data_IF_798820629429
#
_entry.id   IF_798820629429
#
_cell.length_a   1.000
_cell.length_b   1.000
_cell.length_c   1.000
_cell.angle_alpha   90.00
_cell.angle_beta   90.00
_cell.angle_gamma   90.00
#
_symmetry.space_group_name_H-M   'P 1'
#
loop_
_entity.id
_entity.type
_entity.pdbx_description
1 polymer ?
#
# COMPACT_ATOMS: atom_id res chain seq x y z
N UNK A 1 69.91 -81.19 -9.74
CA UNK A 1 69.72 -80.12 -9.94
C UNK A 1 69.31 -79.26 -8.59
N UNK A 2 69.64 -77.90 -8.50
CA UNK A 2 68.90 -77.24 -6.79
C UNK A 2 67.70 -76.82 -6.97
N UNK A 3 67.44 -76.91 -5.17
CA UNK A 3 66.26 -76.11 -5.12
C UNK A 3 66.08 -74.34 -5.40
N UNK A 4 65.05 -73.87 -5.79
CA UNK A 4 65.01 -72.43 -5.69
C UNK A 4 63.16 -72.24 -4.79
N UNK A 5 64.27 -71.51 -3.88
CA UNK A 5 63.74 -71.27 -2.53
C UNK A 5 63.33 -69.79 -2.94
N UNK A 6 61.83 -69.44 -2.79
CA UNK A 6 61.06 -68.55 -2.56
C UNK A 6 61.39 -68.05 -1.17
N UNK A 7 62.08 -66.85 -0.83
CA UNK A 7 62.21 -66.15 0.56
C UNK A 7 60.65 -64.97 0.35
N UNK A 8 59.69 -64.90 0.86
CA UNK A 8 58.63 -63.40 1.06
C UNK A 8 59.15 -63.36 2.60
N UNK A 9 58.90 -61.92 2.50
CA UNK A 9 59.70 -61.12 3.41
C UNK A 9 58.49 -61.37 4.61
N UNK A 10 58.79 -61.44 5.63
CA UNK A 10 57.88 -61.75 6.83
C UNK A 10 57.54 -59.75 7.24
N UNK A 11 56.55 -59.39 6.97
CA UNK A 11 56.00 -58.01 7.15
C UNK A 11 56.31 -58.05 8.96
N UNK A 12 56.83 -57.59 10.00
CA UNK A 12 56.85 -57.36 11.21
C UNK A 12 55.77 -56.50 11.48
N UNK A 13 54.79 -56.98 12.16
CA UNK A 13 53.85 -56.78 12.73
C UNK A 13 53.95 -55.61 13.73
N UNK A 14 54.17 -54.90 14.37
CA UNK A 14 54.10 -54.10 15.41
C UNK A 14 52.96 -53.92 15.82
N UNK A 15 52.94 -54.89 17.17
CA UNK A 15 51.69 -54.78 18.25
C UNK A 15 51.84 -53.42 19.11
N UNK A 16 50.44 -52.80 19.21
CA UNK A 16 49.92 -51.70 19.67
C UNK A 16 49.78 -52.08 21.40
N UNK A 17 50.64 -50.77 21.97
CA UNK A 17 50.76 -51.07 23.31
C UNK A 17 49.16 -50.13 23.50
N UNK A 18 48.43 -50.74 24.85
CA UNK A 18 47.56 -50.23 25.57
C UNK A 18 47.57 -48.92 25.98
N UNK A 19 49.07 -48.13 26.29
CA UNK A 19 48.92 -46.73 26.79
C UNK A 19 48.51 -46.03 24.95
N UNK A 20 49.06 -46.40 24.53
CA UNK A 20 48.78 -45.97 22.91
C UNK A 20 47.32 -45.55 22.51
N UNK A 21 46.69 -47.23 22.97
CA UNK A 21 45.24 -47.14 22.81
C UNK A 21 44.30 -46.10 23.26
N UNK A 22 44.94 -46.11 24.49
CA UNK A 22 44.12 -44.80 25.81
C UNK A 22 44.18 -44.03 25.41
N UNK A 23 45.82 -43.18 24.64
CA UNK A 23 45.82 -42.10 24.36
C UNK A 23 45.59 -41.36 23.14
N UNK A 24 45.16 -42.34 22.33
CA UNK A 24 43.90 -42.48 21.03
C UNK A 24 43.03 -42.32 21.46
N UNK A 25 42.26 -42.48 22.53
CA UNK A 25 40.53 -42.47 22.62
C UNK A 25 40.42 -40.96 22.86
N UNK A 26 41.53 -40.65 24.42
CA UNK A 26 41.66 -39.90 24.84
C UNK A 26 41.53 -38.37 24.03
N UNK A 27 42.60 -38.38 22.93
CA UNK A 27 42.77 -37.54 22.67
C UNK A 27 41.83 -37.07 21.33
N UNK A 28 41.33 -38.04 20.97
CA UNK A 28 40.29 -38.22 19.90
C UNK A 28 38.96 -37.72 20.43
N UNK A 29 38.80 -37.78 21.57
CA UNK A 29 37.37 -37.22 22.65
C UNK A 29 37.37 -35.87 22.64
N UNK A 30 38.67 -35.60 23.06
CA UNK A 30 39.10 -33.86 23.09
C UNK A 30 38.84 -33.18 21.96
N UNK A 31 39.06 -33.83 20.96
CA UNK A 31 38.85 -33.48 19.71
C UNK A 31 37.47 -33.05 18.77
N UNK A 32 36.79 -34.32 18.94
CA UNK A 32 35.59 -34.20 18.96
C UNK A 32 34.65 -33.46 19.21
N UNK A 33 35.18 -33.63 20.84
CA UNK A 33 34.36 -32.57 21.57
C UNK A 33 34.33 -30.91 20.86
N UNK A 34 35.88 -30.52 20.81
CA UNK A 34 36.09 -29.29 20.16
C UNK A 34 35.47 -28.91 18.81
N UNK A 35 35.74 -29.64 18.02
CA UNK A 35 35.17 -29.44 16.22
C UNK A 35 33.68 -30.06 16.87
N UNK A 36 32.60 -30.62 17.20
CA UNK A 36 30.94 -30.42 17.36
C UNK A 36 30.84 -29.40 17.63
N UNK A 37 31.53 -28.45 18.74
CA UNK A 37 31.18 -27.38 18.96
C UNK A 37 31.32 -25.92 18.05
N UNK A 38 32.38 -26.13 16.82
CA UNK A 38 32.92 -25.13 16.11
C UNK A 38 31.76 -25.74 14.51
N UNK A 39 31.16 -26.69 14.51
CA UNK A 39 30.59 -26.43 13.66
C UNK A 39 28.80 -26.52 13.74
N UNK A 40 28.28 -26.88 15.34
CA UNK A 40 27.40 -26.60 15.61
C UNK A 40 27.60 -24.67 15.62
N UNK A 41 28.04 -24.04 16.12
CA UNK A 41 27.99 -22.73 16.24
C UNK A 41 28.45 -22.20 14.33
N UNK A 42 28.93 -22.46 13.52
CA UNK A 42 28.95 -22.11 11.98
C UNK A 42 27.82 -22.61 11.48
N UNK A 43 27.01 -23.67 11.97
CA UNK A 43 25.54 -24.05 11.35
C UNK A 43 24.64 -22.87 11.73
N UNK A 44 24.25 -23.22 13.22
CA UNK A 44 23.71 -21.47 13.46
C UNK A 44 23.89 -20.50 12.62
N UNK A 45 25.23 -20.21 12.67
CA UNK A 45 25.36 -19.18 12.08
C UNK A 45 24.65 -18.54 10.85
N UNK A 46 24.60 -19.93 10.00
CA UNK A 46 24.36 -19.84 8.61
C UNK A 46 22.99 -20.03 8.41
N UNK A 47 22.04 -20.83 9.56
CA UNK A 47 20.42 -20.30 9.69
C UNK A 47 20.51 -19.41 9.88
N UNK A 48 20.79 -18.49 10.66
CA UNK A 48 20.60 -16.84 11.21
C UNK A 48 20.54 -16.49 10.31
N UNK A 49 21.96 -16.32 9.36
CA UNK A 49 21.71 -15.61 8.23
C UNK A 49 20.50 -15.81 7.24
N UNK A 50 20.05 -16.69 7.03
CA UNK A 50 18.98 -17.03 6.74
C UNK A 50 17.66 -16.75 7.24
N UNK A 51 17.23 -16.75 8.54
CA UNK A 51 16.28 -16.41 8.82
C UNK A 51 16.28 -14.49 8.63
N UNK A 52 17.34 -14.00 8.52
CA UNK A 52 17.49 -12.31 8.79
C UNK A 52 17.24 -11.88 7.30
N UNK A 53 17.21 -12.96 6.42
CA UNK A 53 17.26 -12.59 4.73
C UNK A 53 15.94 -12.89 4.46
N UNK A 54 14.99 -13.61 5.59
CA UNK A 54 13.47 -13.68 5.24
C UNK A 54 12.95 -12.55 5.96
N UNK A 55 13.55 -12.22 6.82
CA UNK A 55 12.24 -10.73 7.32
C UNK A 55 13.10 -9.59 6.82
N UNK A 56 13.94 -9.53 6.07
CA UNK A 56 14.40 -8.17 4.99
C UNK A 56 13.34 -8.27 4.09
N UNK A 57 13.45 -9.47 3.35
CA UNK A 57 12.64 -9.75 2.45
C UNK A 57 11.25 -9.38 2.13
N UNK A 58 10.77 -9.97 3.20
CA UNK A 58 9.53 -9.77 3.75
C UNK A 58 8.81 -8.34 3.99
N UNK A 59 9.92 -7.58 4.76
CA UNK A 59 9.74 -6.16 4.76
C UNK A 59 9.93 -5.29 3.70
N UNK A 60 10.95 -5.55 2.59
CA UNK A 60 11.30 -5.00 1.29
C UNK A 60 10.14 -5.03 0.85
N UNK A 61 9.83 -6.07 0.38
CA UNK A 61 8.56 -6.37 -0.68
C UNK A 61 7.62 -5.85 -0.26
N UNK A 62 6.40 -5.60 1.30
CA UNK A 62 6.03 -4.92 1.84
C UNK A 62 6.21 -3.53 1.28
N UNK A 63 6.79 -3.41 2.03
CA UNK A 63 7.23 -1.61 1.91
C UNK A 63 7.19 -1.06 0.26
N UNK A 64 8.04 -1.87 -0.44
CA UNK A 64 7.97 -1.88 -2.05
C UNK A 64 6.54 -1.77 -2.45
N UNK A 65 5.93 -2.78 -2.14
CA UNK A 65 4.11 -2.65 -3.03
C UNK A 65 3.74 -1.45 -2.17
N UNK A 66 3.48 -0.85 -0.67
CA UNK A 66 2.69 -0.16 -0.63
C UNK A 66 3.36 1.27 -1.39
N UNK A 67 5.02 1.46 -1.37
CA UNK A 67 5.55 2.03 -2.55
C UNK A 67 4.51 2.59 -3.59
N UNK A 68 4.63 1.22 -4.39
CA UNK A 68 4.48 1.48 -5.55
C UNK A 68 2.42 2.01 -5.16
N UNK A 69 1.92 1.60 -4.76
CA UNK A 69 0.69 1.81 -4.71
C UNK A 69 0.56 3.32 -4.41
N UNK A 70 1.04 3.44 -3.73
CA UNK A 70 0.81 5.09 -3.38
C UNK A 70 1.42 5.95 -4.24
N UNK A 71 2.27 5.73 -5.52
CA UNK A 71 2.45 6.95 -6.27
C UNK A 71 1.77 6.96 -7.14
N UNK A 72 0.24 5.79 -7.13
CA UNK A 72 -0.97 6.14 -7.64
C UNK A 72 -2.16 6.33 -6.59
N UNK A 73 -1.72 7.04 -5.69
CA UNK A 73 -2.36 8.18 -4.95
C UNK A 73 -3.29 9.64 -6.11
N UNK A 74 -4.47 9.35 -5.57
CA UNK A 74 -5.40 10.99 -5.80
C UNK A 74 -4.63 11.61 -5.14
N UNK A 75 -3.81 13.25 -6.12
CA UNK A 75 -3.48 14.02 -5.18
C UNK A 75 -4.06 14.58 -4.15
N UNK A 76 -3.00 14.97 -2.86
CA UNK A 76 -4.26 15.05 -1.48
C UNK A 76 -4.75 14.45 -0.70
N UNK A 77 -5.28 12.70 -1.69
CA UNK A 77 -5.50 12.10 -0.67
C UNK A 77 -5.29 11.06 0.47
N UNK A 78 -3.69 11.15 0.35
CA UNK A 78 -3.42 10.16 1.60
C UNK A 78 -3.82 10.87 2.85
N UNK A 79 -3.91 9.74 3.68
CA UNK A 79 -4.68 9.84 5.30
C UNK A 79 -4.00 9.04 6.08
N UNK A 80 -3.54 9.17 7.43
CA UNK A 80 -2.79 8.39 8.38
C UNK A 80 -3.80 8.57 9.85
N UNK A 81 -4.59 7.05 10.14
CA UNK A 81 -5.38 7.02 11.32
C UNK A 81 -4.70 5.88 11.90
N UNK A 82 -5.55 6.23 13.55
CA UNK A 82 -5.25 4.71 14.76
C UNK A 82 -6.37 4.65 14.97
N UNK A 83 -6.57 3.11 15.61
CA UNK A 83 -7.71 2.94 16.03
C UNK A 83 -8.01 3.54 17.29
N UNK A 84 -7.30 4.68 18.00
CA UNK A 84 -7.43 5.57 19.07
C UNK A 84 -7.77 6.72 18.35
N UNK A 85 -8.08 7.41 17.27
CA UNK A 85 -8.16 8.43 16.59
C UNK A 85 -7.65 9.69 16.05
N UNK A 86 -5.89 8.99 16.68
CA UNK A 86 -4.87 9.96 16.19
C UNK A 86 -4.51 9.76 14.77
N UNK A 87 -4.37 11.50 14.42
CA UNK A 87 -4.03 11.29 12.79
C UNK A 87 -2.60 11.73 12.46
N UNK A 88 -2.54 12.04 10.74
CA UNK A 88 -0.92 12.64 10.73
C UNK A 88 0.10 11.79 10.43
N UNK A 89 0.55 11.42 12.05
CA UNK A 89 1.72 10.73 12.36
C UNK A 89 1.26 9.76 13.04
N UNK A 90 1.65 8.40 13.41
CA UNK A 90 0.78 7.08 13.88
C UNK A 90 1.62 5.92 13.92
N UNK A 91 1.67 5.48 15.14
CA UNK A 91 2.71 4.44 15.69
C UNK A 91 2.23 3.56 16.37
N UNK A 92 2.06 1.95 15.67
CA UNK A 92 1.92 0.63 16.90
C UNK A 92 3.16 0.35 16.85
N UNK A 93 3.10 -0.61 17.96
CA UNK A 93 3.97 -0.60 18.83
C UNK A 93 3.93 -1.68 20.07
N UNK A 94 1.95 -1.57 20.74
CA UNK A 94 1.90 -2.47 21.30
C UNK A 94 0.73 -3.39 20.73
N UNK A 95 0.73 -4.86 21.34
CA UNK A 95 -1.05 -5.26 20.42
C UNK A 95 -1.64 -4.84 21.28
N UNK A 96 -3.25 -4.81 20.12
CA UNK A 96 -4.40 -4.27 20.91
C UNK A 96 -4.26 -2.98 20.02
N UNK A 97 -3.15 -2.36 19.33
CA UNK A 97 -2.78 -0.90 18.75
C UNK A 97 -3.39 -1.08 16.74
N UNK A 98 -3.54 -0.49 15.92
CA UNK A 98 -4.37 -0.76 14.92
C UNK A 98 -3.42 0.71 14.04
N UNK A 99 -3.04 0.51 12.79
CA UNK A 99 -2.64 1.92 12.36
C UNK A 99 -3.01 1.42 11.02
N UNK A 100 -3.57 2.55 10.04
CA UNK A 100 -4.11 2.76 9.18
C UNK A 100 -3.02 3.49 8.07
N UNK A 101 -2.43 3.31 7.15
CA UNK A 101 -2.67 4.46 5.74
C UNK A 101 -3.45 4.00 4.97
N UNK A 102 -4.09 5.35 4.05
CA UNK A 102 -5.37 5.28 3.24
C UNK A 102 -5.06 6.07 2.33
N UNK A 103 -5.51 5.76 1.30
CA UNK A 103 -5.44 7.05 -0.33
C UNK A 103 -6.75 6.61 -1.35
N UNK A 104 -6.88 7.44 -2.10
CA UNK A 104 -7.62 6.71 -3.62
C UNK A 104 -6.30 6.77 -4.74
N UNK A 105 -7.09 4.97 -5.25
CA UNK A 105 -6.68 5.09 -5.92
C UNK A 105 -6.77 5.39 -7.48
N UNK A 106 -5.72 6.08 -8.27
CA UNK A 106 -5.99 6.63 -9.97
C UNK A 106 -5.62 5.66 -10.61
N UNK A 107 -7.11 5.74 -11.19
CA UNK A 107 -6.77 4.39 -12.66
C UNK A 107 -6.20 5.47 -13.66
N UNK A 108 -6.84 6.21 -14.01
CA UNK A 108 -5.80 7.11 -14.89
C UNK A 108 -6.31 8.40 -14.81
N UNK A 109 -5.69 9.17 -16.13
CA UNK A 109 -6.30 11.04 -15.56
C UNK A 109 -5.81 11.75 -16.59
N UNK A 110 -5.77 12.81 -16.76
CA UNK A 110 -5.57 13.71 -17.82
C UNK A 110 -5.56 15.13 -18.35
N UNK A 111 -5.64 16.01 -18.73
CA UNK A 111 -6.07 16.76 -19.40
C UNK A 111 -7.16 17.30 -19.62
N UNK A 112 -8.51 18.55 -19.22
CA UNK A 112 -9.45 18.36 -20.18
C UNK A 112 -9.82 19.85 -20.81
N UNK A 113 -9.76 19.55 -21.62
CA UNK A 113 -10.44 21.20 -22.72
C UNK A 113 -10.35 22.05 -22.55
N UNK A 114 -10.44 23.25 -22.50
CA UNK A 114 -10.66 24.24 -21.60
C UNK A 114 -11.29 25.72 -22.68
N UNK A 115 -10.82 25.30 -23.70
CA UNK A 115 -11.65 26.32 -25.02
C UNK A 115 -11.57 25.20 -26.28
N UNK A 116 -12.46 25.66 -27.33
CA UNK A 116 -12.41 24.98 -28.62
C UNK A 116 -11.26 25.19 -29.25
N UNK A 117 -11.63 24.43 -30.17
CA UNK A 117 -12.72 23.30 -31.05
C UNK A 117 -11.99 22.19 -30.22
N UNK A 118 -13.54 21.37 -30.29
CA UNK A 118 -13.83 20.24 -29.28
C UNK A 118 -14.88 20.97 -27.85
N UNK A 119 -14.94 19.75 -27.47
CA UNK A 119 -15.77 19.94 -25.90
C UNK A 119 -15.30 20.05 -24.91
N UNK A 120 -15.54 21.16 -24.26
CA UNK A 120 -14.82 22.01 -22.77
C UNK A 120 -15.72 21.15 -21.61
N UNK A 121 -15.14 21.26 -20.61
CA UNK A 121 -15.63 20.56 -19.49
C UNK A 121 -16.45 21.50 -19.09
N UNK A 122 -17.72 21.71 -18.94
CA UNK A 122 -18.87 22.62 -18.17
C UNK A 122 -18.39 22.41 -16.72
N UNK A 123 -18.62 23.76 -15.86
CA UNK A 123 -18.65 23.45 -14.46
C UNK A 123 -19.95 23.80 -13.70
N UNK A 124 -20.98 24.13 -14.41
CA UNK A 124 -22.18 24.23 -14.76
C UNK A 124 -23.43 23.91 -15.17
N UNK A 125 -22.85 22.02 -15.01
CA UNK A 125 -23.96 21.57 -15.65
C UNK A 125 -23.58 19.92 -14.67
N UNK A 126 -24.90 19.54 -14.34
CA UNK A 126 -24.96 17.96 -13.35
C UNK A 126 -24.77 16.74 -14.14
N UNK A 127 -24.32 16.83 -15.72
CA UNK A 127 -24.35 15.96 -16.30
C UNK A 127 -23.92 16.61 -17.71
N UNK A 128 -22.64 15.84 -18.30
CA UNK A 128 -22.43 16.49 -19.27
C UNK A 128 -21.03 15.47 -19.63
N UNK A 129 -21.05 15.75 -21.08
CA UNK A 129 -19.31 14.96 -21.43
C UNK A 129 -18.55 16.14 -22.12
N UNK A 130 -17.07 15.85 -21.96
CA UNK A 130 -15.72 16.96 -22.20
C UNK A 130 -14.83 15.73 -22.84
N UNK A 131 -13.99 16.42 -23.77
CA UNK A 131 -12.87 15.68 -24.05
C UNK A 131 -11.40 15.67 -23.41
N UNK A 132 -11.07 14.67 -23.72
CA UNK A 132 -9.65 14.62 -22.93
C UNK A 132 -8.60 15.06 -23.70
N UNK A 133 -7.87 15.51 -23.31
CA UNK A 133 -6.29 16.01 -24.21
C UNK A 133 -5.53 15.24 -23.96
N UNK A 134 -4.88 14.01 -24.92
CA UNK A 134 -4.19 12.94 -24.84
C UNK A 134 -4.33 11.32 -24.85
N UNK A 135 -5.59 11.53 -24.40
CA UNK A 135 -6.54 10.03 -24.49
C UNK A 135 -6.42 9.62 -22.65
N UNK A 136 -6.77 8.36 -22.64
CA UNK A 136 -6.74 7.64 -21.35
C UNK A 136 -6.32 6.13 -21.83
N UNK A 137 -5.11 6.07 -21.81
CA UNK A 137 -4.05 4.88 -21.56
C UNK A 137 -3.99 3.45 -20.80
N UNK A 138 -4.05 3.76 -19.59
CA UNK A 138 -4.24 3.18 -18.58
C UNK A 138 -5.51 2.25 -17.72
N UNK A 139 -6.34 2.37 -18.74
CA UNK A 139 -7.83 1.86 -18.08
C UNK A 139 -8.13 0.33 -18.74
N UNK A 140 -8.69 -0.28 -18.49
CA UNK A 140 -8.81 -1.66 -18.27
C UNK A 140 -9.97 -1.87 -19.64
N UNK A 141 -9.97 -3.20 -20.09
CA UNK A 141 -10.85 -2.91 -21.54
C UNK A 141 -12.15 -2.67 -21.23
N UNK A 142 -13.36 -1.82 -22.50
CA UNK A 142 -14.60 -1.62 -21.90
C UNK A 142 -15.27 -2.03 -21.16
N UNK A 143 -15.23 -3.24 -21.38
CA UNK A 143 -16.44 -4.25 -20.93
C UNK A 143 -16.51 -4.52 -19.35
N UNK A 144 -15.24 -3.55 -18.42
CA UNK A 144 -15.07 -3.34 -17.15
C UNK A 144 -14.89 -1.99 -16.49
N UNK A 145 -15.59 -1.07 -17.30
CA UNK A 145 -15.69 0.37 -17.13
C UNK A 145 -16.95 -0.13 -16.04
N UNK A 146 -16.58 0.38 -15.01
CA UNK A 146 -17.36 0.95 -14.02
C UNK A 146 -18.40 2.02 -13.99
N UNK A 147 -19.46 1.92 -14.77
CA UNK A 147 -20.21 3.21 -15.00
C UNK A 147 -21.58 3.92 -13.85
N UNK A 148 -21.90 4.94 -14.11
CA UNK A 148 -23.49 4.92 -13.08
C UNK A 148 -23.80 6.84 -12.94
N UNK A 149 -24.85 6.37 -12.52
CA UNK A 149 -25.82 7.73 -12.63
C UNK A 149 -26.13 8.42 -11.01
N UNK A 150 -25.72 9.27 -10.91
CA UNK A 150 -25.60 9.97 -8.98
C UNK A 150 -24.26 9.75 -8.87
N UNK A 151 -23.67 11.06 -8.40
CA UNK A 151 -22.67 11.06 -7.43
C UNK A 151 -22.29 10.17 -6.26
N UNK A 152 -23.58 9.57 -5.58
CA UNK A 152 -23.23 8.28 -4.92
C UNK A 152 -23.03 7.06 -4.98
N UNK A 153 -23.01 6.70 -6.15
CA UNK A 153 -22.31 5.62 -6.97
C UNK A 153 -20.90 5.07 -6.70
N UNK A 154 -20.62 6.35 -7.39
CA UNK A 154 -18.42 6.07 -7.45
C UNK A 154 -18.26 5.94 -5.60
N UNK A 155 -19.30 6.57 -4.58
CA UNK A 155 -18.53 6.51 -3.21
C UNK A 155 -18.83 5.28 -3.10
N UNK A 156 -20.14 4.58 -3.30
CA UNK A 156 -20.73 3.01 -2.98
C UNK A 156 -19.60 2.27 -3.47
N UNK A 157 -18.62 2.78 -4.39
CA UNK A 157 -17.67 1.83 -5.27
C UNK A 157 -18.89 0.89 -6.46
N UNK A 158 -19.70 1.61 -6.65
CA UNK A 158 -20.32 0.22 -8.05
C UNK A 158 -20.14 1.47 -9.15
N UNK A 159 -19.41 2.38 -8.99
CA UNK A 159 -18.89 3.26 -10.61
C UNK A 159 -17.25 3.72 -9.88
N UNK A 160 -16.81 4.33 -11.14
CA UNK A 160 -15.73 5.16 -11.05
C UNK A 160 -16.10 6.84 -10.46
N UNK A 161 -14.84 7.38 -9.98
CA UNK A 161 -15.04 8.70 -9.67
C UNK A 161 -14.78 9.19 -10.43
N UNK A 162 -14.95 10.38 -11.11
CA UNK A 162 -14.34 11.80 -11.81
C UNK A 162 -14.14 12.92 -10.77
N UNK A 163 -12.68 13.05 -10.46
CA UNK A 163 -12.06 14.25 -9.08
C UNK A 163 -11.23 15.06 -10.12
N UNK A 164 -11.79 16.79 -10.26
CA UNK A 164 -10.96 17.57 -10.99
C UNK A 164 -9.95 18.03 -9.98
N UNK A 165 -10.54 18.58 -8.72
CA UNK A 165 -9.55 19.27 -7.75
C UNK A 165 -9.72 18.61 -6.72
N UNK A 166 -8.77 17.96 -6.02
CA UNK A 166 -8.46 17.47 -4.46
C UNK A 166 -7.76 18.60 -3.76
N UNK A 167 -8.64 18.68 -2.35
CA UNK A 167 -7.54 19.64 -1.78
C UNK A 167 -7.11 18.81 -0.14
N UNK A 168 -7.83 17.55 -0.61
CA UNK A 168 -7.76 16.28 0.47
C UNK A 168 -8.21 17.16 2.21
N UNK A 169 -7.18 16.55 3.24
CA UNK A 169 -7.25 16.69 4.79
C UNK A 169 -6.22 18.03 5.26
N UNK A 170 -6.57 18.43 6.13
CA UNK A 170 -7.85 18.70 6.74
C UNK A 170 -8.84 19.46 4.95
N UNK A 171 -10.43 18.84 5.36
CA UNK A 171 -10.86 20.14 4.57
C UNK A 171 -10.19 21.52 5.52
N UNK A 172 -9.73 21.94 4.38
CA UNK A 172 -9.83 24.03 5.19
C UNK A 172 -11.35 24.14 5.55
N UNK A 173 -11.19 24.68 6.92
CA UNK A 173 -12.52 24.36 7.63
C UNK A 173 -13.83 24.54 6.75
N UNK A 174 -14.54 23.95 7.45
CA UNK A 174 -15.89 24.20 6.55
C UNK A 174 -16.16 25.41 5.89
N UNK A 175 -15.78 25.68 4.56
CA UNK A 175 -16.33 26.52 4.03
C UNK A 175 -17.98 26.73 4.22
N UNK A 176 -18.61 28.08 4.74
CA UNK A 176 -19.69 28.24 5.20
C UNK A 176 -21.08 27.69 4.46
N UNK A 177 -20.85 27.29 2.49
CA UNK A 177 -21.41 27.29 1.96
C UNK A 177 -21.55 25.54 1.47
N UNK A 178 -21.34 24.91 2.98
CA UNK A 178 -20.89 23.47 2.03
C UNK A 178 -20.83 22.43 0.95
N UNK A 179 -19.89 23.38 0.44
CA UNK A 179 -19.05 23.10 -0.85
C UNK A 179 -17.76 22.14 -0.27
N UNK A 180 -16.70 21.14 -0.90
CA UNK A 180 -16.07 21.08 -0.63
C UNK A 180 -14.85 20.71 -1.51
N UNK A 181 -13.64 20.46 -1.53
CA UNK A 181 -12.73 19.58 -2.41
C UNK A 181 -12.47 18.90 -2.51
N UNK A 182 -12.40 17.92 -1.20
CA UNK A 182 -12.20 17.12 -0.65
C UNK A 182 -13.08 15.53 -1.27
N UNK A 183 -12.20 15.05 -1.65
CA UNK A 183 -12.70 13.55 -2.69
C UNK A 183 -13.37 12.83 -1.45
N UNK A 184 -13.05 12.50 -0.26
CA UNK A 184 -13.71 11.92 0.73
C UNK A 184 -14.87 12.26 1.41
N UNK A 185 -15.49 13.29 0.66
CA UNK A 185 -16.97 14.34 1.07
C UNK A 185 -17.74 13.83 0.04
N UNK A 186 -19.40 13.74 0.62
CA UNK A 186 -20.65 13.71 -0.53
C UNK A 186 -21.44 13.18 0.03
N UNK A 187 -22.49 13.37 -1.26
CA UNK A 187 -23.73 12.46 -0.90
C UNK A 187 -23.76 10.65 -0.33
N UNK A 188 -24.24 10.00 0.44
CA UNK A 188 -23.90 8.73 0.91
C UNK A 188 -22.96 8.80 1.68
N UNK A 189 -21.75 9.58 2.00
CA UNK A 189 -20.77 9.30 3.18
C UNK A 189 -21.40 10.19 4.07
N UNK A 190 -20.19 9.61 5.07
CA UNK A 190 -20.79 10.29 6.76
C UNK A 190 -21.17 11.52 7.21
N UNK A 191 -20.54 12.14 5.95
CA UNK A 191 -20.44 14.12 5.81
C UNK A 191 -21.33 14.37 4.59
N UNK A 192 -22.54 13.42 4.42
CA UNK A 192 -23.51 14.05 3.65
C UNK A 192 -24.01 15.45 3.68
N UNK A 193 -23.44 16.34 4.52
CA UNK A 193 -23.71 18.08 4.27
C UNK A 193 -23.11 18.75 3.18
N UNK A 194 -21.33 17.96 2.61
CA UNK A 194 -20.74 18.56 1.85
C UNK A 194 -21.11 18.03 0.77
N UNK A 195 -20.88 19.13 -0.91
CA UNK A 195 -21.32 18.50 -2.12
C UNK A 195 -19.36 18.67 -2.45
N UNK A 196 -19.14 17.29 -2.74
CA UNK A 196 -17.38 16.86 -3.17
C UNK A 196 -16.78 17.95 -4.07
N UNK A 197 -15.35 17.73 -4.87
CA UNK A 197 -15.23 17.85 -6.45
C UNK A 197 -15.35 16.75 -7.06
N UNK A 198 -16.70 15.94 -6.86
CA UNK A 198 -17.00 14.76 -7.37
C UNK A 198 -17.63 14.65 -8.04
N UNK A 199 -17.80 13.53 -9.45
CA UNK A 199 -18.90 13.02 -9.91
C UNK A 199 -18.42 11.38 -10.20
N UNK A 200 -19.82 10.86 -10.85
CA UNK A 200 -19.59 9.38 -11.25
C UNK A 200 -19.44 9.53 -12.29
N UNK A 201 -18.60 8.54 -13.14
CA UNK A 201 -18.29 8.47 -14.40
C UNK A 201 -19.67 8.01 -15.18
N UNK A 202 -20.13 8.60 -16.10
CA UNK A 202 -21.77 7.83 -16.62
C UNK A 202 -21.10 7.08 -17.65
N UNK A 203 -20.75 7.91 -18.78
CA UNK A 203 -19.73 7.32 -19.89
C UNK A 203 -18.05 7.30 -20.04
N UNK A 204 -17.57 6.39 -20.99
CA UNK A 204 -16.16 6.83 -21.22
C UNK A 204 -16.16 6.27 -22.75
N UNK A 205 -15.87 7.19 -23.79
CA UNK A 205 -16.12 6.54 -25.14
C UNK A 205 -14.91 7.47 -26.34
N UNK A 206 -15.30 7.06 -27.07
CA UNK A 206 -14.16 7.93 -28.24
C UNK A 206 -12.74 6.92 -28.69
N UNK A 207 -11.97 7.25 -29.50
CA UNK A 207 -10.84 7.04 -30.40
C UNK A 207 -9.88 7.64 -29.85
N UNK A 208 -8.93 7.54 -28.95
CA UNK A 208 -8.73 6.63 -27.78
C UNK A 208 -8.98 7.05 -26.15
N UNK A 209 -10.09 6.46 -25.93
CA UNK A 209 -11.20 7.11 -25.71
C UNK A 209 -10.86 8.42 -25.17
N UNK A 210 -11.36 9.74 -26.37
CA UNK A 210 -11.25 10.94 -26.35
C UNK A 210 -11.95 11.65 -24.80
N UNK A 211 -13.65 10.90 -25.52
CA UNK A 211 -14.68 11.55 -23.82
C UNK A 211 -15.06 11.28 -22.86
N UNK A 212 -14.50 11.51 -22.13
CA UNK A 212 -15.62 11.71 -21.02
C UNK A 212 -16.55 11.93 -20.25
N UNK A 213 -18.04 11.02 -19.76
CA UNK A 213 -18.99 11.60 -19.58
C UNK A 213 -19.08 11.41 -17.90
N UNK A 214 -19.98 12.37 -17.55
CA UNK A 214 -19.62 12.76 -15.82
C UNK A 214 -21.63 12.82 -15.26
N UNK A 215 -21.90 12.21 -14.44
CA UNK A 215 -23.29 12.41 -13.32
C UNK A 215 -22.95 13.11 -12.43
N UNK A 216 -23.42 13.54 -11.82
CA UNK A 216 -23.48 14.17 -10.27
C UNK A 216 -25.08 15.17 -10.25
N UNK A 217 -25.90 14.39 -10.45
CA UNK A 217 -27.46 15.57 -10.76
C UNK A 217 -28.44 14.84 -9.70
N UNK A 218 -27.95 14.08 -8.51
CA UNK A 218 -28.42 13.49 -7.28
C UNK A 218 -27.83 14.79 -6.39
N UNK A 219 -27.39 15.84 -7.01
CA UNK A 219 -26.06 16.85 -6.02
C UNK A 219 -26.80 18.20 -6.51
N UNK A 220 -28.13 17.93 -7.59
CA UNK A 220 -28.41 19.20 -8.23
C UNK A 220 -30.37 19.68 -7.15
N UNK A 221 -29.74 20.25 -6.40
CA UNK A 221 -30.94 20.31 -5.42
C UNK A 221 -30.21 21.29 -4.54
N UNK A 222 -31.25 22.66 -4.62
CA UNK A 222 -31.07 23.73 -3.54
C UNK A 222 -30.74 22.92 -1.42
N UNK A 223 -30.01 23.89 -1.15
CA UNK A 223 -28.96 25.18 -1.37
C UNK A 223 -27.58 24.74 -2.26
N UNK A 224 -27.55 23.37 -2.77
CA UNK A 224 -26.36 22.96 -3.62
C UNK A 224 -26.57 23.35 -5.08
N UNK A 225 -25.97 23.74 -6.09
CA UNK A 225 -26.17 24.13 -7.41
C UNK A 225 -24.94 24.31 -7.76
N UNK A 226 -24.32 23.35 -9.18
CA UNK A 226 -23.37 23.66 -9.87
C UNK A 226 -21.93 22.81 -9.46
N UNK A 227 -22.23 21.41 -9.27
CA UNK A 227 -21.26 20.36 -9.99
C UNK A 227 -19.87 20.60 -10.08
N UNK A 228 -19.41 21.64 -9.85
CA UNK A 228 -17.89 21.09 -9.37
C UNK A 228 -17.34 22.23 -9.10
N UNK A 229 -17.14 22.35 -7.75
CA UNK A 229 -17.11 24.01 -6.94
C UNK A 229 -15.63 24.78 -7.48
N UNK A 230 -14.66 23.93 -7.78
CA UNK A 230 -13.43 24.47 -7.87
C UNK A 230 -13.22 23.75 -9.08
N UNK A 231 -12.15 24.72 -10.19
CA UNK A 231 -11.55 23.78 -11.42
C UNK A 231 -9.83 23.62 -11.23
N UNK A 232 -9.58 22.74 -11.32
CA UNK A 232 -7.85 22.58 -11.55
C UNK A 232 -6.58 23.50 -12.08
N UNK A 233 -6.49 23.94 -11.41
CA UNK A 233 -5.21 25.47 -11.63
C UNK A 233 -4.90 24.63 -12.96
N UNK A 234 -4.09 23.90 -13.26
CA UNK A 234 -3.77 23.01 -14.28
C UNK A 234 -4.21 22.21 -15.77
N UNK A 235 -5.90 22.48 -15.14
CA UNK A 235 -6.64 22.12 -16.44
C UNK A 235 -6.91 20.51 -16.05
N UNK A 236 -6.32 19.66 -15.26
CA UNK A 236 -6.31 18.71 -14.81
C UNK A 236 -7.70 17.77 -14.22
N UNK A 237 -8.03 16.40 -14.45
CA UNK A 237 -8.29 15.74 -13.95
C UNK A 237 -8.36 14.12 -13.78
N UNK A 238 -8.97 13.12 -12.55
CA UNK A 238 -8.24 12.02 -12.74
C UNK A 238 -9.70 11.01 -12.53
N UNK A 239 -9.82 9.96 -13.16
CA UNK A 239 -10.56 8.69 -12.55
C UNK A 239 -9.91 7.90 -10.93
N UNK A 240 -11.08 7.82 -10.40
CA UNK A 240 -10.35 7.22 -9.21
C UNK A 240 -11.63 6.09 -8.91
N UNK A 241 -11.16 4.70 -8.32
CA UNK A 241 -11.99 3.72 -8.28
C UNK A 241 -12.40 3.82 -6.77
N UNK A 242 -11.82 2.99 -5.57
CA UNK A 242 -11.86 2.51 -4.54
C UNK A 242 -10.51 2.88 -3.47
N UNK A 243 -10.92 3.29 -2.10
CA UNK A 243 -9.75 3.38 -2.06
C UNK A 243 -8.52 2.28 -1.10
N UNK A 244 -7.39 2.46 -1.39
CA UNK A 244 -6.71 1.40 -0.99
C UNK A 244 -5.92 1.85 0.58
N UNK A 245 -6.25 0.74 1.16
CA UNK A 245 -6.03 0.67 3.00
C UNK A 245 -4.83 0.20 3.31
N UNK A 246 -3.48 -0.08 4.04
CA UNK A 246 -2.53 -0.99 4.36
C UNK A 246 -3.12 -0.92 6.03
N UNK A 247 -3.48 -1.94 6.37
CA UNK A 247 -3.85 -1.77 7.70
C UNK A 247 -2.50 -2.41 8.38
N UNK A 248 -2.07 -2.08 9.97
CA UNK A 248 -0.80 -2.80 10.53
C UNK A 248 -1.71 -3.11 12.20
N UNK A 249 -2.05 -4.54 12.34
CA UNK A 249 -2.57 -4.93 13.34
C UNK A 249 -1.90 -5.67 14.10
N UNK A 250 -1.68 -4.88 15.89
CA UNK A 250 -0.46 -5.71 16.86
C UNK A 250 -1.10 -6.96 17.47
N UNK A 251 -2.69 -6.94 17.40
CA UNK A 251 -3.01 -7.98 17.88
C UNK A 251 -2.94 -8.98 16.92
N UNK A 252 -2.86 -9.27 16.05
CA UNK A 252 -2.49 -10.54 14.92
C UNK A 252 -1.01 -10.06 14.37
N UNK A 253 -0.28 -9.26 14.24
CA UNK A 253 1.28 -8.92 13.86
C UNK A 253 1.03 -8.98 12.61
N UNK A 254 -0.23 -8.39 12.44
CA UNK A 254 -0.18 -8.51 10.24
C UNK A 254 0.02 -7.34 10.17
N UNK A 255 0.15 -7.03 8.27
CA UNK A 255 -0.11 -5.86 7.77
C UNK A 255 -1.22 -6.19 6.00
N UNK A 256 -1.90 -5.66 6.15
CA UNK A 256 -2.77 -6.08 5.05
C UNK A 256 -3.45 -5.09 4.23
N UNK A 257 -3.40 -5.46 3.47
CA UNK A 257 -3.63 -4.90 2.20
C UNK A 257 -5.63 -4.88 1.67
N UNK A 258 -5.94 -3.50 1.92
CA UNK A 258 -8.24 -3.66 2.00
C UNK A 258 -7.75 -2.99 0.47
N UNK A 259 -9.14 -3.58 -0.49
CA UNK A 259 -9.65 -2.69 -1.45
C UNK A 259 -11.12 -3.55 -1.89
N UNK A 260 -11.90 -2.43 -2.79
CA UNK A 260 -13.08 -2.98 -2.95
C UNK A 260 -14.11 -2.13 -1.77
N UNK A 261 -14.01 -1.49 -1.24
CA UNK A 261 -14.80 -0.78 -0.14
C UNK A 261 -15.43 0.64 -0.24
N UNK A 262 -16.47 1.44 0.33
CA UNK A 262 -16.94 2.67 0.14
C UNK A 262 -15.64 3.19 0.41
N UNK A 263 -15.52 4.62 -0.68
CA UNK A 263 -15.52 6.05 -0.21
C UNK A 263 -16.19 6.17 1.33
N UNK A 264 -15.31 6.85 2.30
CA UNK A 264 -15.86 7.30 3.58
C UNK A 264 -15.33 8.33 3.81
N UNK A 265 -15.93 9.73 4.29
CA UNK A 265 -15.35 10.63 5.82
C UNK A 265 -14.32 9.99 6.36
N UNK A 266 -14.83 9.58 7.21
CA UNK A 266 -13.77 8.68 7.89
C UNK A 266 -13.05 7.81 7.87
N UNK A 267 -11.86 8.01 8.30
CA UNK A 267 -10.65 6.92 7.39
C UNK A 267 -10.85 5.14 8.43
N UNK A 268 -11.24 4.48 7.62
CA UNK A 268 -11.57 2.75 8.06
C UNK A 268 -10.06 2.36 8.42
N UNK A 269 -10.32 2.22 10.19
CA UNK A 269 -9.16 1.61 10.80
C UNK A 269 -9.15 0.06 11.02
N UNK A 270 -10.15 0.13 11.77
CA UNK A 270 -10.53 -1.59 12.29
C UNK A 270 -11.04 -2.55 10.86
N UNK A 271 -10.50 -3.75 11.33
CA UNK A 271 -10.90 -4.73 9.93
C UNK A 271 -11.85 -5.79 10.80
N UNK A 272 -12.13 -5.48 11.49
CA UNK A 272 -12.97 -6.21 12.00
C UNK A 272 -14.68 -5.60 11.77
N UNK A 273 -14.71 -4.26 11.58
CA UNK A 273 -15.70 -3.51 11.50
C UNK A 273 -16.20 -2.80 10.17
N UNK A 274 -17.06 -2.71 9.38
CA UNK A 274 -17.56 -2.41 8.37
C UNK A 274 -17.00 -0.83 8.28
N UNK A 275 -16.23 -0.28 6.80
CA UNK A 275 -16.60 -1.37 6.01
C UNK A 275 -15.79 -2.06 5.85
N UNK A 276 -14.36 -2.57 6.35
CA UNK A 276 -13.00 -3.60 6.30
C UNK A 276 -13.58 -4.83 6.57
N UNK A 277 -14.56 -5.19 7.16
CA UNK A 277 -14.88 -6.31 7.17
C UNK A 277 -15.52 -7.35 6.19
N UNK A 278 -15.91 -6.49 5.34
CA UNK A 278 -16.54 -6.77 3.86
C UNK A 278 -15.80 -6.50 2.79
N UNK A 279 -14.39 -5.69 2.82
CA UNK A 279 -13.62 -5.65 1.81
C UNK A 279 -12.75 -6.82 1.47
N UNK A 280 -12.09 -6.91 0.41
CA UNK A 280 -11.13 -7.57 -0.03
C UNK A 280 -9.70 -7.34 0.38
N UNK A 281 -9.46 -8.63 0.78
CA UNK A 281 -7.89 -7.86 1.99
C UNK A 281 -6.75 -9.13 1.28
N UNK A 282 -6.03 -8.61 1.32
CA UNK A 282 -4.33 -9.74 0.82
C UNK A 282 -3.53 -8.82 2.24
N UNK A 283 -2.54 -10.50 2.73
CA UNK A 283 -1.79 -10.49 3.56
C UNK A 283 0.22 -9.96 2.76
N UNK A 284 0.13 -8.67 3.30
CA UNK A 284 1.71 -8.15 2.90
C UNK A 284 2.62 -8.66 3.73
N UNK A 285 2.86 -8.16 5.10
CA UNK A 285 3.67 -9.39 6.07
C UNK A 285 2.90 -9.87 7.11
N UNK A 286 3.38 -10.41 7.91
CA UNK A 286 3.43 -11.32 9.44
C UNK A 286 4.46 -11.04 9.67
N UNK A 287 4.12 -11.58 11.29
CA UNK A 287 5.09 -11.31 12.25
C UNK A 287 5.89 -10.05 12.63
N UNK A 288 4.86 -8.82 12.32
CA UNK A 288 4.99 -7.65 12.41
C UNK A 288 4.75 -7.13 13.94
N UNK A 289 6.02 -6.41 14.41
CA UNK A 289 6.43 -6.26 16.02
C UNK A 289 5.94 -4.63 16.23
N UNK A 290 6.37 -4.17 15.10
CA UNK A 290 6.25 -2.45 15.38
C UNK A 290 5.73 -1.85 13.80
N UNK A 291 4.92 -0.67 13.49
CA UNK A 291 5.25 0.25 12.33
C UNK A 291 4.38 1.24 12.67
N UNK A 292 5.01 2.47 11.76
CA UNK A 292 4.65 3.92 11.54
C UNK A 292 4.08 4.15 10.11
N UNK A 293 2.98 4.80 10.30
CA UNK A 293 3.06 5.44 9.27
C UNK A 293 3.11 7.39 9.50
N UNK A 294 3.65 7.71 8.91
CA UNK A 294 3.53 9.61 8.87
C UNK A 294 3.33 10.06 7.18
N UNK A 295 2.11 10.87 7.67
CA UNK A 295 2.03 11.81 6.18
C UNK A 295 2.12 12.98 6.46
N UNK A 296 2.80 13.61 5.98
CA UNK A 296 3.08 15.24 5.91
C UNK A 296 2.44 15.69 4.66
N UNK A 297 1.36 16.83 4.92
CA UNK A 297 1.02 17.25 3.37
C UNK A 297 2.08 17.99 2.52
N UNK A 298 2.08 17.74 1.31
CA UNK A 298 2.57 18.69 0.66
C UNK A 298 1.89 20.64 0.96
N UNK A 299 2.80 21.32 -0.03
CA UNK A 299 2.07 22.64 -0.57
C UNK A 299 2.02 22.40 -1.79
N UNK A 300 1.20 23.89 -1.97
CA UNK A 300 1.64 24.25 -3.56
C UNK A 300 2.84 24.11 -4.72
N UNK A 301 3.95 23.97 -3.57
CA UNK A 301 5.41 24.68 -3.88
C UNK A 301 6.37 23.34 -3.61
N UNK A 302 5.65 22.20 -2.49
CA UNK A 302 6.40 20.80 -2.51
C UNK A 302 5.23 19.87 -2.23
N UNK A 303 5.89 18.64 -2.84
CA UNK A 303 5.30 17.24 -2.68
C UNK A 303 5.16 16.61 -1.21
N UNK A 304 3.79 16.33 -0.72
CA UNK A 304 3.61 15.25 0.23
C UNK A 304 4.39 14.84 0.16
N UNK A 305 5.19 14.36 1.61
CA UNK A 305 5.96 12.75 2.20
C UNK A 305 5.27 12.28 2.84
N UNK A 306 5.49 10.64 2.40
CA UNK A 306 5.21 10.02 3.28
C UNK A 306 5.95 9.20 3.87
N UNK A 307 6.08 8.90 4.94
CA UNK A 307 7.06 7.90 5.64
C UNK A 307 6.31 6.50 6.06
N UNK A 308 7.01 5.43 5.34
CA UNK A 308 6.50 4.44 6.13
C UNK A 308 7.78 3.42 6.66
N UNK A 309 7.03 2.88 8.00
CA UNK A 309 8.22 1.99 9.11
C UNK A 309 7.65 0.49 8.97
N UNK A 310 8.74 -0.33 9.27
CA UNK A 310 7.85 -1.60 9.57
C UNK A 310 9.32 -2.55 10.20
N UNK A 311 8.68 -2.80 11.50
CA UNK A 311 9.41 -3.66 12.07
C UNK A 311 8.97 -5.54 12.39
N UNK A 312 9.51 -6.11 11.42
CA UNK A 312 9.67 -7.66 11.80
C UNK A 312 10.32 -8.18 13.27
N UNK A 313 9.94 -9.25 13.46
CA UNK A 313 10.35 -9.66 14.62
C UNK A 313 9.82 -11.48 14.63
N UNK A 314 10.89 -12.19 14.70
CA UNK A 314 10.69 -14.26 14.85
C UNK A 314 12.56 -14.31 15.50
N UNK A 315 12.03 -15.00 16.29
CA UNK A 315 12.54 -16.29 16.84
C UNK A 315 13.60 -15.35 17.74
N UNK A 316 13.12 -14.00 18.10
CA UNK A 316 14.01 -12.73 19.10
C UNK A 316 14.81 -12.51 18.11
N UNK A 317 14.98 -12.01 16.70
CA UNK A 317 15.97 -11.73 15.60
C UNK A 317 14.37 -10.36 15.45
N UNK A 318 15.09 -8.87 14.98
CA UNK A 318 14.10 -8.16 14.98
C UNK A 318 14.98 -7.09 13.48
N UNK A 319 14.06 -6.76 12.48
CA UNK A 319 14.57 -6.44 11.61
C UNK A 319 13.53 -5.16 11.09
N UNK A 320 13.85 -4.07 11.35
CA UNK A 320 13.37 -2.62 10.90
C UNK A 320 14.15 -1.92 9.58
N UNK A 321 13.00 -1.84 8.59
CA UNK A 321 13.27 -0.95 7.46
C UNK A 321 11.93 0.20 7.48
N UNK A 322 12.47 1.39 6.67
CA UNK A 322 11.50 2.31 6.61
C UNK A 322 12.11 3.12 4.91
N UNK A 323 10.79 3.26 4.77
CA UNK A 323 11.03 3.92 3.01
C UNK A 323 10.36 5.36 3.09
N UNK A 324 10.81 6.11 1.86
CA UNK A 324 9.94 7.33 2.28
C UNK A 324 9.48 7.73 0.85
N UNK A 325 8.49 8.00 0.40
CA UNK A 325 7.56 8.38 -0.34
C UNK A 325 6.91 9.94 -0.96
N UNK A 326 7.59 10.53 -2.33
CA UNK A 326 6.90 11.78 -2.59
C UNK A 326 5.89 11.47 -3.24
N UNK A 327 4.56 11.93 -2.72
CA UNK A 327 3.18 11.71 -3.23
C UNK A 327 2.76 12.93 -4.00
N UNK A 328 2.44 12.88 -5.31
CA UNK A 328 1.83 14.32 -6.02
C UNK A 328 0.75 14.91 -5.02
N UNK A 329 0.98 16.27 -5.01
CA UNK A 329 0.17 17.63 -4.08
C UNK A 329 -0.47 18.22 -5.06
N UNK A 330 0.21 18.49 -6.33
CA UNK A 330 -0.62 19.06 -7.18
C UNK A 330 -1.72 18.87 -7.78
N UNK A 331 -3.19 19.24 -7.19
CA UNK A 331 -4.46 18.63 -7.90
C UNK A 331 -4.42 19.75 -9.75
#
# INVERSE_FOLDING_TARGET
MQPTTHTAPIARTSGFTLIELVIVIVVAGIIAGISAGFITSAMEGYVAQGRRATLVDTADLALTRMTRDLRQALPNSVRVADNAGNTGQVRCQIPGQICGIEFLHVLDGGRYRAKPPGNPLAFNQSSDTFDVLGGLSNLPPPSQYRTGTGSAQCLLGNAWCLVIYNAGQPASAPVPSGKSANAYLGPGSAAASYVGNIATISAITGTPPDSVSFDNSDLDSPPYRWHFPFRSPQQRFYIVDTPVSYICDLSTGEVRRYTNYPIGAVQAVNPAAAPLNAASSALLANKVSSCAFDYQPGTSTRSGLVTLTLAITDSGETVALFQQVHVVNAP
#
